data_IF_610040330940
#
_entry.id   IF_610040330940
#
_cell.length_a   1.000
_cell.length_b   1.000
_cell.length_c   1.000
_cell.angle_alpha   90.00
_cell.angle_beta   90.00
_cell.angle_gamma   90.00
#
_symmetry.space_group_name_H-M   'P 1'
#
loop_
_entity.id
_entity.type
_entity.pdbx_description
1 polymer ?
#
# COMPACT_ATOMS: atom_id res chain seq x y z
N UNK A 1 -24.91 41.92 -6.87
CA UNK A 1 -24.51 40.53 -5.88
C UNK A 1 -24.73 39.00 -7.05
N UNK A 2 -23.53 39.44 -7.45
CA UNK A 2 -22.74 37.77 -8.61
C UNK A 2 -22.69 36.68 -7.65
N UNK A 3 -23.71 35.67 -8.17
CA UNK A 3 -23.48 34.57 -7.07
C UNK A 3 -22.25 33.97 -7.07
N UNK A 4 -21.78 33.68 -5.81
CA UNK A 4 -21.01 32.54 -5.29
C UNK A 4 -21.61 30.87 -5.39
N UNK A 5 -20.61 30.74 -6.56
CA UNK A 5 -21.25 29.29 -6.93
C UNK A 5 -20.35 28.05 -6.13
N UNK A 6 -20.73 28.34 -5.06
CA UNK A 6 -20.87 27.29 -3.47
C UNK A 6 -20.78 25.70 -3.68
N UNK A 7 -20.11 25.18 -5.14
CA UNK A 7 -19.38 24.17 -5.43
C UNK A 7 -18.51 23.40 -4.28
N UNK A 8 -19.21 23.60 -2.97
CA UNK A 8 -18.78 22.71 -1.71
C UNK A 8 -18.35 21.49 -1.68
N UNK A 9 -17.95 20.40 -2.65
CA UNK A 9 -17.78 19.13 -2.73
C UNK A 9 -16.54 18.43 -3.37
N UNK A 10 -15.51 19.49 -3.53
CA UNK A 10 -14.21 18.57 -4.24
C UNK A 10 -13.54 18.06 -3.50
N UNK A 11 -13.42 16.80 -3.27
CA UNK A 11 -12.79 15.53 -2.43
C UNK A 11 -11.42 16.23 -2.53
N UNK A 12 -10.90 16.06 -1.39
CA UNK A 12 -9.12 15.95 -1.19
C UNK A 12 -8.80 15.57 -2.21
N UNK A 13 -8.23 16.02 -3.59
CA UNK A 13 -7.38 15.93 -4.86
C UNK A 13 -6.76 15.20 -3.90
N UNK A 14 -5.93 15.12 -3.16
CA UNK A 14 -4.34 14.02 -2.29
C UNK A 14 -4.87 13.35 -2.14
N UNK A 15 -6.19 13.17 -1.51
CA UNK A 15 -6.23 12.11 -0.74
C UNK A 15 -6.22 10.31 -1.29
N UNK A 16 -6.68 9.81 -2.41
CA UNK A 16 -6.37 8.72 -2.61
C UNK A 16 -4.81 8.66 -2.66
N UNK A 17 -3.99 9.88 -3.42
CA UNK A 17 -2.60 9.42 -3.98
C UNK A 17 -1.70 9.27 -2.19
N UNK A 18 -2.42 9.70 -1.18
CA UNK A 18 -1.67 9.36 0.03
C UNK A 18 -2.03 8.14 1.03
N UNK A 19 -3.92 8.17 0.61
CA UNK A 19 -4.28 6.18 0.81
C UNK A 19 -3.23 5.24 0.21
N UNK A 20 -2.69 5.45 -1.09
CA UNK A 20 -1.97 4.33 -1.78
C UNK A 20 -0.98 3.87 -1.44
N UNK A 21 -0.27 5.25 -1.31
CA UNK A 21 1.19 5.73 -0.80
C UNK A 21 1.23 4.76 0.94
N UNK A 22 0.12 5.36 1.47
CA UNK A 22 0.19 4.68 2.79
C UNK A 22 -0.02 3.00 2.80
N UNK A 23 -0.85 2.56 2.30
CA UNK A 23 -1.26 1.28 1.62
C UNK A 23 0.44 0.39 1.25
N UNK A 24 0.69 0.70 0.33
CA UNK A 24 2.16 0.31 -0.11
C UNK A 24 3.78 0.55 0.89
N UNK A 25 3.05 1.60 1.68
CA UNK A 25 4.40 1.26 2.67
C UNK A 25 4.12 0.75 3.72
N UNK A 26 2.68 0.48 4.10
CA UNK A 26 2.24 -0.40 5.03
C UNK A 26 2.69 -1.94 4.73
N UNK A 27 2.64 -1.89 3.41
CA UNK A 27 3.15 -3.16 3.07
C UNK A 27 4.37 -3.49 2.53
N UNK A 28 5.31 -3.26 2.92
CA UNK A 28 6.92 -2.89 3.01
C UNK A 28 6.84 -2.61 4.38
N UNK A 29 7.20 -1.73 5.36
CA UNK A 29 7.47 -1.42 6.37
C UNK A 29 6.98 -2.80 7.37
N UNK A 30 6.07 -3.14 7.21
CA UNK A 30 5.13 -4.46 8.15
C UNK A 30 6.30 -6.07 8.16
N UNK A 31 6.42 -6.43 6.89
CA UNK A 31 7.21 -7.43 6.61
C UNK A 31 8.72 -7.04 6.99
N UNK A 32 9.36 -6.20 6.84
CA UNK A 32 10.57 -5.81 7.46
C UNK A 32 10.59 -5.40 9.02
N UNK A 33 9.57 -4.88 9.49
CA UNK A 33 9.93 -4.69 11.01
C UNK A 33 9.60 -6.05 11.82
N UNK A 34 8.67 -6.63 10.97
CA UNK A 34 8.83 -8.41 11.63
C UNK A 34 9.82 -9.30 11.64
N UNK A 35 10.51 -9.19 10.40
CA UNK A 35 11.49 -9.88 9.83
C UNK A 35 13.00 -9.36 10.85
N UNK A 36 12.47 -8.23 11.48
CA UNK A 36 13.86 -7.58 12.20
C UNK A 36 13.68 -8.10 13.85
N UNK A 37 12.44 -8.08 14.43
CA UNK A 37 12.17 -8.40 15.54
C UNK A 37 12.16 -9.89 15.56
N UNK A 38 11.84 -10.57 14.68
CA UNK A 38 11.61 -12.37 14.56
C UNK A 38 12.82 -12.92 13.98
N UNK A 39 13.46 -12.11 13.73
CA UNK A 39 14.73 -12.67 13.04
C UNK A 39 15.96 -12.24 13.93
N UNK A 40 16.40 -11.23 14.28
CA UNK A 40 16.90 -11.09 15.75
C UNK A 40 16.46 -12.03 16.86
N UNK A 41 15.28 -12.11 17.03
CA UNK A 41 15.05 -12.92 18.23
C UNK A 41 15.65 -14.49 18.52
N UNK A 42 15.03 -14.70 16.53
CA UNK A 42 15.81 -16.54 16.85
C UNK A 42 17.15 -16.51 16.40
N UNK A 43 18.11 -15.56 15.95
CA UNK A 43 18.87 -15.38 15.47
C UNK A 43 20.20 -15.51 17.01
N UNK A 44 19.73 -14.81 18.04
CA UNK A 44 19.70 -14.66 19.29
C UNK A 44 19.76 -15.98 20.06
N UNK A 45 18.66 -16.64 19.67
CA UNK A 45 18.38 -18.17 20.48
C UNK A 45 19.49 -19.24 19.71
N UNK A 46 19.55 -18.89 18.69
CA UNK A 46 20.44 -20.45 17.75
C UNK A 46 22.04 -19.94 18.11
N UNK A 47 22.37 -19.11 18.17
CA UNK A 47 24.17 -18.63 18.36
C UNK A 47 24.20 -18.30 16.63
N UNK A 48 23.22 -18.39 15.76
CA UNK A 48 24.15 -18.31 14.49
C UNK A 48 24.31 -17.28 14.11
N UNK A 49 25.44 -17.46 13.19
CA UNK A 49 25.20 -16.42 12.12
C UNK A 49 23.85 -15.41 11.31
N UNK A 50 23.79 -13.80 11.28
CA UNK A 50 22.31 -13.55 10.50
C UNK A 50 22.06 -14.31 9.41
N UNK A 51 21.76 -15.73 9.56
CA UNK A 51 21.13 -16.26 8.40
C UNK A 51 19.72 -16.09 8.49
N UNK A 52 19.27 -16.36 9.78
CA UNK A 52 17.40 -16.66 10.08
C UNK A 52 17.04 -14.96 9.37
N UNK A 53 17.89 -14.72 10.06
CA UNK A 53 17.23 -13.15 9.95
C UNK A 53 17.44 -12.69 8.08
N UNK A 54 18.22 -13.13 7.35
CA UNK A 54 18.05 -13.15 6.10
C UNK A 54 17.24 -13.79 5.39
N UNK A 55 16.94 -14.76 5.24
CA UNK A 55 16.01 -15.77 5.06
C UNK A 55 14.58 -15.33 5.20
N UNK A 56 14.82 -14.54 6.42
CA UNK A 56 13.24 -14.24 7.09
C UNK A 56 13.00 -12.42 6.01
N UNK A 57 13.49 -11.90 6.11
CA UNK A 57 14.45 -10.44 5.36
C UNK A 57 13.80 -10.92 3.80
N UNK A 58 14.58 -12.27 3.05
CA UNK A 58 14.35 -12.56 1.72
C UNK A 58 12.62 -12.61 1.60
N UNK A 59 12.32 -14.13 2.47
CA UNK A 59 10.79 -13.95 2.70
C UNK A 59 9.65 -12.65 2.80
N UNK A 60 10.17 -11.57 3.92
CA UNK A 60 9.41 -10.53 3.87
C UNK A 60 9.23 -9.53 2.92
N UNK A 61 10.51 -9.42 1.86
CA UNK A 61 10.60 -9.04 0.64
C UNK A 61 9.39 -9.43 -0.27
N UNK A 62 9.63 -11.37 -0.70
CA UNK A 62 8.56 -11.38 -1.37
C UNK A 62 7.16 -11.26 -1.15
N UNK A 63 6.76 -11.46 0.27
CA UNK A 63 5.69 -11.21 0.86
C UNK A 63 5.17 -9.63 0.15
N UNK A 64 6.01 -8.57 0.45
CA UNK A 64 5.82 -7.14 0.22
C UNK A 64 5.27 -7.04 -1.23
N UNK A 65 6.11 -7.84 -2.48
CA UNK A 65 5.87 -7.88 -4.33
C UNK A 65 4.83 -8.26 -3.89
N UNK A 66 4.32 -9.03 -3.74
CA UNK A 66 2.92 -10.21 -3.94
C UNK A 66 1.71 -8.84 -3.10
N UNK A 67 1.63 -8.30 -1.88
CA UNK A 67 1.22 -7.29 -1.33
C UNK A 67 0.88 -6.12 -2.30
N UNK A 68 2.00 -5.15 -2.67
CA UNK A 68 1.79 -4.47 -3.44
C UNK A 68 1.40 -4.59 -4.87
N UNK A 69 2.07 -5.86 -5.88
CA UNK A 69 0.88 -5.98 -6.96
C UNK A 69 -0.52 -6.32 -6.76
N UNK A 70 -1.38 -6.73 -5.53
CA UNK A 70 -2.19 -6.66 -4.94
C UNK A 70 -3.10 -5.21 -4.75
N UNK A 71 -2.32 -4.64 -4.20
CA UNK A 71 -3.04 -3.09 -3.93
C UNK A 71 -3.03 -2.54 -5.11
N UNK A 72 -2.02 -2.16 -6.15
CA UNK A 72 -1.62 -2.06 -7.73
C UNK A 72 -2.85 -2.56 -8.44
N UNK A 73 -3.70 -3.58 -8.32
CA UNK A 73 -4.43 -3.79 -9.41
C UNK A 73 -5.72 -3.61 -9.02
N UNK A 74 -5.85 -3.54 -7.14
CA UNK A 74 -7.01 -3.20 -7.15
C UNK A 74 -7.50 -1.58 -7.31
N UNK A 75 -6.36 -1.03 -7.50
CA UNK A 75 -6.48 0.68 -7.91
C UNK A 75 -6.35 0.85 -9.10
N UNK A 76 -6.27 0.18 -10.41
CA UNK A 76 -6.50 0.07 -11.18
C UNK A 76 -8.08 -0.92 -11.78
N UNK A 77 -8.46 -1.27 -11.19
CA UNK A 77 -9.81 -1.76 -11.65
C UNK A 77 -10.83 -0.53 -10.82
N UNK A 78 -10.55 -0.47 -9.18
CA UNK A 78 -11.17 1.21 -8.61
C UNK A 78 -11.05 2.30 -10.20
N UNK A 79 -9.77 2.79 -10.66
CA UNK A 79 -9.57 3.90 -11.69
C UNK A 79 -10.64 3.67 -13.15
N UNK A 80 -10.59 2.23 -13.35
CA UNK A 80 -11.57 1.75 -14.38
C UNK A 80 -12.78 1.94 -14.65
N UNK A 81 -13.48 1.41 -13.11
CA UNK A 81 -14.85 1.63 -12.64
C UNK A 81 -15.34 3.22 -12.77
N UNK A 82 -14.78 3.98 -11.65
CA UNK A 82 -14.90 5.74 -12.33
C UNK A 82 -14.77 6.30 -13.27
N UNK A 83 -13.91 5.78 -14.21
CA UNK A 83 -14.18 6.14 -15.41
C UNK A 83 -15.49 5.24 -16.85
N UNK A 84 -15.80 4.40 -16.01
CA UNK A 84 -17.08 3.44 -17.15
C UNK A 84 -18.53 4.57 -15.96
N UNK A 85 -18.44 4.59 -14.86
CA UNK A 85 -19.48 5.39 -14.67
C UNK A 85 -19.76 6.55 -14.70
N UNK A 86 -18.26 7.64 -15.12
CA UNK A 86 -18.44 8.78 -15.28
C UNK A 86 -19.16 9.10 -17.16
N UNK A 87 -18.50 8.10 -17.87
CA UNK A 87 -18.79 7.62 -19.22
C UNK A 87 -20.44 7.62 -19.09
N UNK A 88 -21.14 6.61 -18.44
CA UNK A 88 -23.17 6.37 -18.61
C UNK A 88 -23.33 7.52 -17.98
N UNK A 89 -22.94 8.15 -16.77
CA UNK A 89 -23.59 9.88 -16.61
C UNK A 89 -23.57 11.04 -17.70
N UNK A 90 -22.62 10.58 -18.91
CA UNK A 90 -22.69 12.13 -19.84
C UNK A 90 -23.42 11.08 -21.21
N UNK A 91 -23.62 10.32 -21.11
CA UNK A 91 -24.83 9.86 -22.34
C UNK A 91 -26.72 9.75 -21.91
#
# INVERSE_FOLDING_TARGET
>A
MSKIDNNQNKGIWWKPAVELFSQVSTWIVVPIILALIVGKGLDQHYGTKPLIFLILAGAGFLFSLIGIVRVIRKYIEELKKIEEEKNLNKK
#
